data_IF_201739841331
#
_entry.id   IF_201739841331
#
_cell.length_a   1.000
_cell.length_b   1.000
_cell.length_c   1.000
_cell.angle_alpha   90.00
_cell.angle_beta   90.00
_cell.angle_gamma   90.00
#
_symmetry.space_group_name_H-M   'P 1'
#
loop_
_entity.id
_entity.type
_entity.pdbx_description
1 polymer ?
#
# COMPACT_ATOMS: atom_id res chain seq x y z
N UNK A 1 -16.00 -25.11 -0.83
CA UNK A 1 -16.18 -24.62 0.61
C UNK A 1 -14.47 -25.60 1.51
N UNK A 2 -13.99 -25.01 1.78
CA UNK A 2 -12.82 -25.65 2.53
C UNK A 2 -12.57 -25.90 4.43
N UNK A 3 -11.75 -26.51 4.84
CA UNK A 3 -11.91 -26.81 6.33
C UNK A 3 -11.94 -25.45 6.53
N UNK A 4 -12.35 -25.07 8.04
CA UNK A 4 -11.58 -23.79 8.72
C UNK A 4 -10.63 -24.70 8.89
N UNK A 5 -9.32 -23.80 8.90
CA UNK A 5 -7.86 -23.51 9.30
C UNK A 5 -7.53 -23.74 10.64
N UNK A 6 -6.53 -25.04 11.28
CA UNK A 6 -6.39 -24.68 12.65
C UNK A 6 -4.89 -24.01 12.69
N UNK A 7 -4.53 -23.14 13.68
CA UNK A 7 -3.72 -22.09 14.25
C UNK A 7 -2.43 -22.94 14.46
N UNK A 8 -1.51 -22.86 13.72
CA UNK A 8 -0.31 -23.35 14.42
C UNK A 8 0.57 -23.11 15.08
N UNK A 9 1.44 -23.61 15.89
CA UNK A 9 2.31 -22.55 17.06
C UNK A 9 2.60 -20.94 16.50
N UNK A 10 2.71 -20.01 16.68
CA UNK A 10 2.92 -18.43 16.92
C UNK A 10 1.84 -18.15 15.91
N UNK A 11 0.65 -19.18 15.10
CA UNK A 11 -0.48 -18.53 14.87
C UNK A 11 -1.62 -18.00 15.76
N UNK A 12 -2.66 -17.69 15.08
CA UNK A 12 -3.79 -17.07 15.52
C UNK A 12 -5.01 -17.54 14.31
N UNK A 13 -5.93 -17.65 15.14
CA UNK A 13 -6.87 -17.82 13.87
C UNK A 13 -8.18 -16.69 14.43
N UNK A 14 -8.55 -15.80 13.05
CA UNK A 14 -9.81 -15.22 12.90
C UNK A 14 -10.43 -15.47 12.20
N UNK A 15 -11.83 -14.65 13.08
CA UNK A 15 -13.03 -15.08 12.21
C UNK A 15 -13.06 -13.31 11.34
N UNK A 16 -13.03 -13.32 9.76
CA UNK A 16 -13.22 -12.54 8.72
C UNK A 16 -14.32 -11.39 9.31
N UNK A 17 -14.21 -10.11 9.43
CA UNK A 17 -15.02 -9.12 9.58
C UNK A 17 -15.09 -8.49 8.29
N UNK A 18 -13.87 -7.93 7.61
CA UNK A 18 -14.15 -7.86 6.08
C UNK A 18 -12.80 -7.69 5.79
N UNK A 19 -12.27 -7.74 4.11
CA UNK A 19 -11.33 -8.04 3.51
C UNK A 19 -11.09 -6.36 2.48
N UNK A 20 -9.78 -6.45 2.92
CA UNK A 20 -9.37 -5.12 1.59
C UNK A 20 -9.20 -5.98 -0.04
N UNK A 21 -9.39 -4.73 -0.94
CA UNK A 21 -9.23 -5.53 -2.14
C UNK A 21 -8.13 -4.87 -2.48
N UNK A 22 -6.71 -5.37 -3.01
CA UNK A 22 -5.59 -4.77 -3.57
C UNK A 22 -5.48 -5.49 -5.31
N UNK A 23 -4.64 -4.76 -5.79
CA UNK A 23 -4.06 -5.13 -7.12
C UNK A 23 -3.52 -6.39 -7.19
N UNK A 24 -3.06 -6.47 -6.34
CA UNK A 24 -2.12 -8.01 -6.25
C UNK A 24 -3.03 -8.84 -5.85
N UNK A 25 -4.36 -9.01 -5.54
CA UNK A 25 -5.26 -10.05 -5.48
C UNK A 25 -5.75 -10.22 -6.70
N UNK A 26 -6.20 -8.87 -7.75
CA UNK A 26 -6.78 -9.20 -9.23
C UNK A 26 -5.49 -10.11 -10.23
N UNK A 27 -4.25 -9.63 -10.15
CA UNK A 27 -3.15 -10.45 -10.77
C UNK A 27 -2.53 -11.85 -10.14
N UNK A 28 -3.13 -12.14 -8.96
CA UNK A 28 -3.17 -13.55 -8.09
C UNK A 28 -4.42 -14.40 -8.96
N UNK A 29 -5.52 -14.05 -9.21
CA UNK A 29 -6.81 -14.38 -9.59
C UNK A 29 -6.07 -14.79 -11.13
N UNK A 30 -5.65 -14.05 -11.90
CA UNK A 30 -5.03 -14.19 -13.23
C UNK A 30 -3.74 -15.26 -13.13
N UNK A 31 -3.38 -15.63 -12.15
CA UNK A 31 -2.13 -16.70 -11.75
C UNK A 31 -0.71 -15.25 -12.21
N UNK A 32 -0.56 -14.30 -12.49
CA UNK A 32 0.29 -13.21 -12.59
C UNK A 32 1.22 -12.54 -11.22
N UNK A 33 0.36 -13.43 -10.25
CA UNK A 33 1.36 -13.28 -8.70
C UNK A 33 0.68 -14.38 -8.17
N UNK A 34 1.43 -15.97 -7.85
CA UNK A 34 1.70 -16.74 -7.21
C UNK A 34 1.55 -16.73 -5.62
N UNK A 35 0.84 -17.07 -4.98
CA UNK A 35 1.10 -17.05 -3.49
C UNK A 35 2.53 -17.60 -3.10
N UNK A 36 3.55 -17.41 -2.16
CA UNK A 36 4.52 -17.88 -1.91
C UNK A 36 4.43 -19.58 -1.50
N UNK A 37 5.44 -20.35 -1.87
CA UNK A 37 5.34 -22.04 -1.57
C UNK A 37 4.84 -21.59 0.21
N UNK A 38 3.49 -23.03 0.74
CA UNK A 38 2.93 -23.33 1.73
C UNK A 38 1.96 -22.45 2.00
N UNK A 39 1.68 -21.55 1.37
CA UNK A 39 0.13 -20.61 1.52
C UNK A 39 -0.85 -21.10 0.85
N UNK A 40 -2.08 -21.14 1.18
CA UNK A 40 -3.67 -21.05 0.66
C UNK A 40 -3.41 -20.92 -0.54
N UNK A 41 -3.79 -21.43 -1.50
CA UNK A 41 -4.39 -20.24 -2.49
C UNK A 41 -5.50 -19.59 -2.87
N UNK A 42 -6.27 -19.51 -1.77
CA UNK A 42 -7.16 -18.66 -1.36
C UNK A 42 -6.98 -17.27 -1.39
N UNK A 43 -7.09 -16.17 -2.76
CA UNK A 43 -6.67 -15.13 -2.04
C UNK A 43 -6.81 -14.05 -1.10
N UNK A 44 -6.41 -12.65 -1.25
CA UNK A 44 -6.45 -11.68 -0.52
C UNK A 44 -5.68 -11.47 0.89
N UNK A 45 -5.03 -10.27 0.64
CA UNK A 45 -3.46 -9.77 1.17
C UNK A 45 -3.53 -9.22 2.49
N UNK A 46 -5.07 -8.65 2.97
CA UNK A 46 -5.13 -8.10 3.80
C UNK A 46 -6.93 -8.59 4.54
N UNK A 47 -6.83 -8.45 5.73
CA UNK A 47 -8.22 -8.68 6.41
C UNK A 47 -8.36 -8.38 7.97
N UNK A 48 -9.49 -7.63 8.41
CA UNK A 48 -10.18 -7.46 9.68
C UNK A 48 -10.85 -8.82 9.96
N UNK A 49 -10.84 -8.72 11.59
CA UNK A 49 -11.54 -9.68 12.08
C UNK A 49 -11.31 -9.56 13.94
N UNK A 50 -11.62 -10.69 14.41
CA UNK A 50 -11.91 -11.03 15.54
C UNK A 50 -11.00 -12.77 15.89
N UNK A 51 -10.42 -12.17 16.77
CA UNK A 51 -9.22 -13.77 17.21
C UNK A 51 -10.30 -15.05 17.78
N UNK A 52 -10.43 -16.03 17.25
CA UNK A 52 -11.24 -17.10 17.40
C UNK A 52 -10.23 -18.22 18.06
N UNK A 53 -9.45 -18.55 17.92
CA UNK A 53 -8.64 -19.14 18.61
C UNK A 53 -6.62 -18.76 18.48
N UNK A 54 -6.33 -19.66 19.14
CA UNK A 54 -4.81 -19.12 19.26
C UNK A 54 -3.73 -20.27 19.49
N UNK A 55 -2.44 -20.51 18.61
CA UNK A 55 -1.41 -21.50 18.65
C UNK A 55 -0.86 -21.50 19.91
N UNK A 56 -0.06 -22.43 20.23
CA UNK A 56 0.73 -22.64 21.42
C UNK A 56 1.72 -21.77 21.20
N UNK A 57 2.27 -20.75 22.09
CA UNK A 57 3.46 -20.00 22.08
C UNK A 57 2.84 -18.35 21.85
N UNK A 58 1.77 -18.30 21.40
CA UNK A 58 1.03 -16.75 21.28
C UNK A 58 0.82 -16.24 22.28
N UNK A 59 1.43 -14.62 22.53
CA UNK A 59 1.33 -13.88 23.82
C UNK A 59 1.11 -12.75 23.80
N UNK A 60 0.71 -11.93 22.52
CA UNK A 60 0.21 -11.24 22.35
C UNK A 60 -1.30 -10.39 21.87
N UNK A 61 -1.97 -11.94 22.01
CA UNK A 61 -3.30 -11.80 21.31
C UNK A 61 -3.95 -12.63 22.38
N UNK A 62 -5.32 -12.43 22.39
CA UNK A 62 -6.25 -13.21 23.16
C UNK A 62 -7.61 -13.62 22.36
N UNK A 63 -8.41 -14.31 22.64
CA UNK A 63 -9.52 -14.63 22.16
C UNK A 63 -10.56 -13.52 22.67
N UNK A 64 -11.45 -13.44 21.22
CA UNK A 64 -12.05 -11.72 21.56
C UNK A 64 -11.45 -10.58 20.71
N UNK A 65 -10.05 -10.28 20.79
CA UNK A 65 -8.93 -9.31 20.27
C UNK A 65 -9.83 -9.04 18.67
N UNK A 66 -9.75 -7.60 18.84
CA UNK A 66 -9.85 -7.12 17.58
C UNK A 66 -8.87 -7.19 16.60
N UNK A 67 -8.68 -7.33 15.62
CA UNK A 67 -7.15 -7.22 14.82
C UNK A 67 -7.52 -6.87 13.40
N UNK A 68 -6.25 -6.54 12.73
CA UNK A 68 -6.28 -6.31 11.11
C UNK A 68 -5.40 -6.87 11.18
N UNK A 69 -5.05 -7.47 9.64
CA UNK A 69 -3.94 -8.42 9.34
C UNK A 69 -3.59 -8.43 8.03
N UNK A 70 -2.15 -8.06 7.90
CA UNK A 70 -1.56 -8.40 6.53
C UNK A 70 -0.82 -10.08 6.28
N UNK A 71 -1.55 -10.50 5.04
CA UNK A 71 -1.58 -11.65 4.52
C UNK A 71 -0.83 -11.67 3.32
N UNK A 72 -0.18 -13.08 3.33
CA UNK A 72 0.10 -13.86 2.37
C UNK A 72 -0.81 -14.18 1.23
N UNK A 73 -2.10 -14.97 1.67
CA UNK A 73 -2.94 -15.02 0.93
C UNK A 73 -4.20 -15.61 2.30
N UNK A 74 -5.15 -15.46 2.03
CA UNK A 74 -6.39 -16.12 2.62
C UNK A 74 -7.27 -15.07 3.09
N UNK A 75 -7.25 -14.28 3.01
CA UNK A 75 -8.31 -12.80 3.35
C UNK A 75 -9.68 -13.15 2.62
N UNK A 76 -10.08 -13.83 2.05
CA UNK A 76 -11.34 -13.91 1.30
C UNK A 76 -11.80 -15.09 1.65
N UNK A 77 -11.55 -15.87 2.71
CA UNK A 77 -12.39 -16.55 3.58
C UNK A 77 -13.07 -16.34 5.26
N UNK A 78 -14.20 -16.93 5.20
CA UNK A 78 -15.22 -16.34 6.83
C UNK A 78 -13.74 -16.60 7.82
N UNK A 79 -12.55 -17.46 7.80
CA UNK A 79 -12.02 -17.77 8.54
C UNK A 79 -10.12 -17.65 8.29
N UNK A 80 -9.45 -16.98 8.81
CA UNK A 80 -7.71 -17.36 8.18
C UNK A 80 -6.93 -17.30 9.33
N UNK A 81 -5.48 -17.65 9.10
CA UNK A 81 -4.61 -18.04 10.34
C UNK A 81 -3.51 -17.20 9.64
N UNK A 82 -3.05 -16.56 10.53
CA UNK A 82 -1.58 -15.77 10.46
C UNK A 82 -0.92 -15.38 11.80
N UNK A 83 0.49 -15.93 11.43
CA UNK A 83 1.54 -15.35 12.48
C UNK A 83 1.51 -13.96 13.38
N UNK A 84 1.25 -14.42 14.49
CA UNK A 84 0.86 -13.07 15.56
C UNK A 84 1.95 -12.10 15.55
N UNK A 85 2.85 -11.79 14.40
CA UNK A 85 3.45 -10.23 14.38
C UNK A 85 2.60 -9.82 13.38
N UNK A 86 2.32 -10.27 12.38
CA UNK A 86 1.35 -10.02 11.07
C UNK A 86 0.16 -9.17 11.77
N UNK A 87 -0.02 -9.11 12.85
CA UNK A 87 -1.48 -8.38 13.69
C UNK A 87 -1.16 -7.35 13.80
N UNK A 88 -2.06 -6.53 13.76
CA UNK A 88 -1.96 -5.49 14.63
C UNK A 88 -3.46 -4.86 15.34
N UNK A 89 -3.79 -4.10 16.31
CA UNK A 89 -5.30 -3.74 16.74
C UNK A 89 -5.32 -2.66 15.73
N UNK A 90 -6.94 -2.30 15.28
CA UNK A 90 -7.55 -1.40 14.47
C UNK A 90 -7.08 -0.09 14.99
N UNK A 91 -6.81 0.86 14.29
CA UNK A 91 -6.83 2.08 14.91
C UNK A 91 -7.53 2.31 15.36
N UNK A 92 -7.73 3.73 16.55
CA UNK A 92 -8.39 3.96 17.64
C UNK A 92 -9.55 4.89 17.01
N UNK A 93 -11.38 4.26 17.47
CA UNK A 93 -12.24 4.96 16.93
C UNK A 93 -12.23 4.41 15.08
N UNK A 94 -11.58 3.66 14.84
CA UNK A 94 -12.19 2.86 13.25
C UNK A 94 -12.26 1.38 13.47
N UNK A 95 -13.65 1.27 13.08
CA UNK A 95 -14.09 -0.25 12.86
C UNK A 95 -13.53 -1.14 11.69
N UNK A 96 -13.80 -2.39 12.08
CA UNK A 96 -12.97 -3.33 11.54
C UNK A 96 -13.30 -3.67 10.18
N UNK A 97 -14.69 -2.78 9.45
CA UNK A 97 -15.03 -3.02 7.96
C UNK A 97 -13.66 -1.80 7.29
N UNK A 98 -14.16 -0.61 8.08
CA UNK A 98 -12.83 0.60 7.35
C UNK A 98 -11.53 -0.06 7.52
N UNK A 99 -11.31 -0.75 8.65
CA UNK A 99 -9.60 -0.83 9.00
C UNK A 99 -8.93 -1.85 7.89
N UNK A 100 -10.43 -3.48 7.56
CA UNK A 100 -9.83 -4.01 6.55
C UNK A 100 -9.08 -3.61 5.28
N UNK A 101 -9.25 -2.50 5.23
CA UNK A 101 -8.03 -1.94 3.88
C UNK A 101 -7.28 -1.06 4.06
N UNK A 102 -6.58 -1.12 5.40
CA UNK A 102 -5.39 -0.34 5.76
C UNK A 102 -4.12 -0.61 5.74
N UNK A 103 -3.85 -2.37 6.31
CA UNK A 103 -2.86 -2.43 6.25
C UNK A 103 -1.86 -2.67 5.17
N UNK A 104 -2.25 -2.87 4.27
CA UNK A 104 -1.49 -3.67 2.83
C UNK A 104 -0.93 -2.24 2.41
N UNK A 105 -1.38 -1.02 2.20
CA UNK A 105 -0.87 0.17 1.71
C UNK A 105 -0.06 0.66 2.83
N UNK A 106 -1.20 0.50 4.31
CA UNK A 106 0.36 0.88 5.23
C UNK A 106 1.64 0.53 5.25
N UNK A 107 1.61 -0.69 5.13
CA UNK A 107 2.87 -1.59 5.07
C UNK A 107 3.78 -1.24 3.79
N UNK A 108 3.08 -1.50 2.72
CA UNK A 108 3.54 -1.14 1.55
C UNK A 108 4.04 0.44 0.95
N UNK A 109 3.35 1.58 2.11
CA UNK A 109 4.10 2.97 1.81
C UNK A 109 4.59 3.44 2.90
N UNK A 110 4.81 2.37 4.13
CA UNK A 110 5.90 2.96 4.71
C UNK A 110 7.40 2.30 4.88
N UNK A 111 7.27 0.76 4.39
CA UNK A 111 8.95 0.00 3.87
C UNK A 111 9.38 0.89 3.19
N UNK A 112 8.42 0.99 1.83
CA UNK A 112 9.37 1.68 0.84
C UNK A 112 10.18 3.33 0.90
N UNK A 113 8.81 4.11 1.94
CA UNK A 113 9.45 5.69 1.77
C UNK A 113 10.62 4.69 3.58
N UNK A 114 10.52 4.57 3.96
CA UNK A 114 11.59 4.29 5.37
C UNK A 114 13.27 3.77 4.22
N UNK A 115 13.03 2.55 3.36
CA UNK A 115 13.68 2.46 1.89
C UNK A 115 14.84 3.80 1.52
N UNK A 116 13.75 4.40 0.93
CA UNK A 116 13.75 5.67 -0.12
C UNK A 116 14.96 6.34 1.13
N UNK A 117 14.25 6.76 2.26
CA UNK A 117 14.93 7.99 3.10
C UNK A 117 14.21 8.72 3.14
N UNK A 118 12.49 9.15 2.58
CA UNK A 118 12.41 10.31 2.89
C UNK A 118 12.43 10.85 4.35
N UNK A 119 12.57 12.57 4.11
CA UNK A 119 12.89 13.38 4.76
C UNK A 119 11.73 14.50 5.15
N UNK A 120 11.49 15.10 6.23
CA UNK A 120 11.18 16.71 5.96
C UNK A 120 11.79 17.46 5.33
N UNK A 121 10.52 18.67 4.42
CA UNK A 121 11.16 19.40 3.58
C UNK A 121 11.49 18.60 2.36
N UNK A 122 11.61 17.57 1.94
CA UNK A 122 11.94 16.54 0.63
C UNK A 122 10.15 17.09 0.00
N UNK A 123 10.46 17.04 -1.29
CA UNK A 123 9.38 16.76 -2.64
C UNK A 123 9.21 14.55 -2.62
N UNK A 124 8.28 14.54 -2.20
CA UNK A 124 7.76 12.93 -2.90
C UNK A 124 6.98 13.65 -4.17
N UNK A 125 7.24 12.32 -5.55
CA UNK A 125 6.24 12.25 -6.14
C UNK A 125 5.78 11.19 -6.07
N UNK A 126 4.09 10.81 -6.44
CA UNK A 126 3.53 10.18 -5.97
C UNK A 126 2.69 9.51 -7.57
N UNK A 127 2.87 8.53 -8.39
CA UNK A 127 2.13 8.57 -9.42
C UNK A 127 0.97 7.68 -8.91
N UNK A 128 0.09 7.77 -9.76
CA UNK A 128 -1.55 6.93 -9.26
C UNK A 128 -1.90 7.63 -8.21
N UNK A 129 -1.77 8.80 -7.84
CA UNK A 129 -1.94 9.46 -6.38
C UNK A 129 -3.36 9.17 -5.76
N UNK A 130 -4.77 8.99 -7.02
CA UNK A 130 -5.53 8.90 -6.50
C UNK A 130 -6.17 7.08 -6.16
N UNK A 131 -5.38 6.14 -6.00
CA UNK A 131 -5.10 5.29 -5.95
C UNK A 131 -4.93 4.83 -4.03
N UNK A 132 -5.42 3.48 -3.44
CA UNK A 132 -5.01 3.31 -2.21
C UNK A 132 -3.46 3.63 -2.02
N UNK A 133 -2.95 3.06 -2.16
CA UNK A 133 -1.72 3.59 -2.22
C UNK A 133 -0.66 4.90 -2.17
N UNK A 134 -0.90 5.60 -3.01
CA UNK A 134 -1.15 7.16 -3.63
C UNK A 134 -2.17 8.05 -2.35
N UNK A 135 -2.90 7.87 -2.22
CA UNK A 135 -3.88 8.65 -1.42
C UNK A 135 -3.09 8.30 0.17
N UNK A 136 -2.90 6.63 0.96
CA UNK A 136 -1.82 6.65 2.09
C UNK A 136 -0.54 7.73 2.12
N UNK A 137 0.05 7.51 0.78
CA UNK A 137 1.30 8.05 0.76
C UNK A 137 1.27 9.28 0.55
N UNK A 138 0.81 9.91 0.27
CA UNK A 138 0.36 11.83 0.44
C UNK A 138 -0.24 11.58 1.61
N UNK A 139 -0.68 11.53 2.46
CA UNK A 139 -1.41 11.61 3.89
C UNK A 139 0.31 11.49 5.06
N UNK A 140 0.97 10.46 4.78
CA UNK A 140 2.42 9.63 5.13
C UNK A 140 3.30 11.00 5.06
N UNK A 141 3.25 11.17 4.09
CA UNK A 141 4.12 11.71 3.09
C UNK A 141 4.10 13.49 4.22
N UNK A 142 2.85 13.55 3.98
CA UNK A 142 3.14 15.38 4.68
C UNK A 142 2.54 14.99 5.94
N UNK A 143 2.41 14.22 7.24
CA UNK A 143 2.64 14.15 8.58
C UNK A 143 4.15 14.14 8.35
N UNK A 144 5.00 13.13 7.68
CA UNK A 144 6.30 13.17 8.10
C UNK A 144 7.22 15.12 7.65
N UNK A 145 6.38 15.86 7.15
CA UNK A 145 6.69 17.24 6.46
C UNK A 145 7.49 17.79 5.55
N UNK A 146 7.11 16.24 4.51
CA UNK A 146 7.36 16.32 2.84
C UNK A 146 6.12 17.18 2.21
N UNK A 147 6.71 17.84 1.32
CA UNK A 147 5.53 18.36 0.11
C UNK A 147 5.74 17.22 -1.23
N UNK A 148 4.46 17.18 -1.17
CA UNK A 148 3.94 15.74 -2.18
C UNK A 148 3.29 16.27 -3.87
N UNK A 149 3.70 16.34 -4.45
CA UNK A 149 3.47 16.31 -5.83
C UNK A 149 2.72 14.56 -6.41
N UNK A 150 1.44 14.91 -6.39
CA UNK A 150 0.79 13.48 -7.30
C UNK A 150 0.51 13.64 -8.62
N UNK A 151 0.35 12.33 -9.05
CA UNK A 151 -0.27 12.65 -10.81
C UNK A 151 -1.59 11.39 -10.42
N UNK A 152 -2.56 11.89 -11.36
CA UNK A 152 -3.84 11.14 -11.51
C UNK A 152 -4.29 11.67 -13.35
N UNK A 153 -5.33 10.44 -13.47
CA UNK A 153 -5.83 10.81 -14.99
C UNK A 153 -7.43 11.36 -15.51
N UNK A 154 -7.46 12.17 -14.18
CA UNK A 154 -8.74 12.86 -14.69
C UNK A 154 -9.38 14.13 -13.30
N UNK A 155 -9.70 15.16 -13.37
CA UNK A 155 -10.17 16.17 -12.56
C UNK A 155 -10.14 15.45 -11.58
N UNK A 156 -11.76 15.12 -11.29
CA UNK A 156 -12.20 14.24 -9.83
C UNK A 156 -10.77 13.60 -9.25
N UNK A 157 -10.01 12.76 -9.69
CA UNK A 157 -8.67 12.44 -9.48
C UNK A 157 -8.03 13.49 -8.62
N UNK A 158 -7.66 14.54 -9.64
CA UNK A 158 -6.25 14.94 -9.18
C UNK A 158 -7.32 15.90 -8.00
N UNK A 159 -8.52 16.94 -8.37
CA UNK A 159 -9.23 17.31 -6.55
C UNK A 159 -8.93 15.97 -5.61
N UNK A 160 -8.89 14.91 -5.57
CA UNK A 160 -9.12 13.75 -4.55
C UNK A 160 -7.56 14.11 -4.03
N UNK A 161 -6.65 14.18 -5.01
CA UNK A 161 -5.10 13.90 -4.40
C UNK A 161 -4.92 15.03 -3.60
N UNK A 162 -5.26 16.24 -4.38
CA UNK A 162 -4.96 17.72 -3.37
C UNK A 162 -6.26 17.73 -2.05
N UNK A 163 -7.37 17.34 -1.82
CA UNK A 163 -7.69 16.94 -0.81
C UNK A 163 -6.96 16.23 0.46
N UNK A 164 -6.65 15.10 -0.40
CA UNK A 164 -5.49 14.43 0.66
C UNK A 164 -4.21 14.89 0.85
N UNK A 165 -3.92 15.92 0.65
CA UNK A 165 -2.95 16.52 0.83
C UNK A 165 -1.90 16.92 -0.04
N UNK A 166 -2.09 16.31 -1.18
CA UNK A 166 -1.11 17.03 -2.12
C UNK A 166 -1.38 18.38 -2.35
N UNK A 167 0.20 18.89 -2.25
CA UNK A 167 0.51 20.49 -2.73
C UNK A 167 -0.12 20.99 -4.23
N UNK A 168 0.71 19.58 -5.03
CA UNK A 168 0.30 19.93 -6.30
C UNK A 168 -0.22 18.65 -7.14
N UNK A 169 -1.27 18.19 -8.14
CA UNK A 169 -1.65 17.39 -8.54
C UNK A 169 -1.74 17.44 -10.20
N UNK A 170 -1.29 16.82 -10.80
CA UNK A 170 -0.95 16.97 -12.22
C UNK A 170 -1.12 15.90 -13.05
N UNK A 171 -1.93 16.19 -14.55
CA UNK A 171 -2.43 14.84 -15.26
C UNK A 171 -1.39 14.97 -15.99
N UNK A 172 -1.04 13.06 -15.64
CA UNK A 172 -0.61 12.40 -16.50
C UNK A 172 -0.64 12.30 -17.87
N UNK A 173 -1.94 12.66 -18.34
CA UNK A 173 -1.78 13.20 -19.63
C UNK A 173 -0.96 14.35 -20.58
N UNK A 174 -0.67 14.93 -19.77
CA UNK A 174 -0.01 16.01 -20.08
C UNK A 174 1.49 16.01 -20.05
N UNK A 175 2.56 17.41 -19.59
CA UNK A 175 3.37 17.38 -19.63
C UNK A 175 3.88 17.91 -17.78
N UNK A 176 3.47 15.93 -17.16
CA UNK A 176 3.77 15.88 -15.66
C UNK A 176 5.30 15.85 -15.21
N UNK A 177 5.99 16.05 -15.97
CA UNK A 177 8.03 16.45 -15.80
C UNK A 177 7.94 17.70 -15.78
N UNK A 178 7.80 18.68 -17.05
CA UNK A 178 7.93 19.93 -16.25
C UNK A 178 6.80 20.20 -14.94
N UNK A 179 5.81 20.26 -14.97
CA UNK A 179 4.73 20.04 -14.14
C UNK A 179 5.66 19.98 -12.34
N UNK A 180 6.50 18.98 -12.50
CA UNK A 180 6.98 18.45 -11.12
C UNK A 180 8.50 19.85 -11.15
N UNK A 181 8.77 19.99 -12.20
CA UNK A 181 10.02 20.81 -12.28
C UNK A 181 9.67 22.07 -11.53
N UNK A 182 8.33 22.85 -11.94
CA UNK A 182 7.48 23.77 -11.72
C UNK A 182 7.52 24.00 -10.33
N UNK A 183 7.19 23.00 -10.05
CA UNK A 183 6.59 22.91 -8.44
C UNK A 183 7.45 22.61 -7.67
N UNK A 184 9.12 22.28 -8.26
CA UNK A 184 10.05 22.26 -7.40
C UNK A 184 11.27 23.04 -7.21
N UNK A 185 10.65 24.43 -8.37
CA UNK A 185 11.62 25.46 -8.30
C UNK A 185 12.93 25.17 -9.54
N UNK A 186 12.84 23.99 -10.28
CA UNK A 186 13.65 23.80 -11.20
C UNK A 186 14.49 22.12 -10.55
N UNK A 187 14.07 22.10 -9.69
CA UNK A 187 14.67 21.26 -8.77
C UNK A 187 14.70 19.48 -9.25
N UNK A 188 13.84 19.19 -9.35
CA UNK A 188 12.62 17.83 -8.91
C UNK A 188 12.72 17.70 -8.08
N UNK A 189 11.90 16.20 -7.86
CA UNK A 189 11.70 15.36 -7.02
C UNK A 189 13.02 14.47 -6.27
N UNK A 190 12.68 14.75 -4.79
CA UNK A 190 13.79 14.21 -4.01
C UNK A 190 13.33 12.75 -4.02
N UNK A 191 12.13 12.26 -3.95
CA UNK A 191 11.77 10.81 -3.82
C UNK A 191 10.66 10.61 -5.17
N UNK A 192 10.33 9.31 -5.74
CA UNK A 192 9.72 9.43 -6.69
C UNK A 192 9.25 7.63 -6.30
N UNK A 193 7.64 7.66 -5.85
CA UNK A 193 7.13 6.41 -5.63
C UNK A 193 6.57 6.16 -7.12
N UNK A 194 6.78 5.09 -7.48
CA UNK A 194 6.57 4.46 -8.98
C UNK A 194 5.33 3.29 -9.02
N UNK A 195 4.16 3.05 -9.47
CA UNK A 195 3.38 2.05 -9.74
C UNK A 195 3.85 1.95 -11.69
N UNK A 196 3.87 2.73 -11.63
CA UNK A 196 4.38 2.23 -13.14
C UNK A 196 5.22 1.35 -14.06
N UNK A 197 6.69 1.35 -13.51
CA UNK A 197 7.68 0.63 -14.02
C UNK A 197 8.62 1.61 -15.76
N UNK A 198 8.39 0.19 -16.63
CA UNK A 198 9.64 0.42 -17.59
C UNK A 198 8.59 1.92 -18.47
N UNK A 199 7.32 2.34 -18.41
CA UNK A 199 6.51 3.11 -19.75
C UNK A 199 7.25 4.81 -18.84
N UNK A 200 7.52 4.66 -17.67
CA UNK A 200 8.07 5.97 -16.83
C UNK A 200 9.17 6.27 -16.68
N UNK A 201 9.97 5.16 -16.30
CA UNK A 201 11.60 5.48 -16.31
C UNK A 201 12.03 6.75 -16.68
N UNK A 202 12.20 6.52 -18.04
CA UNK A 202 13.54 8.15 -18.64
C UNK A 202 12.28 9.23 -18.03
N UNK A 203 11.22 9.21 -17.97
CA UNK A 203 10.52 10.45 -17.55
C UNK A 203 10.72 10.92 -16.15
N UNK A 204 10.86 9.57 -15.18
CA UNK A 204 10.92 9.65 -13.93
C UNK A 204 12.40 10.07 -14.21
N UNK A 205 13.50 9.55 -14.41
CA UNK A 205 14.54 10.17 -14.03
C UNK A 205 15.03 11.40 -14.66
N UNK A 206 13.97 12.12 -15.73
CA UNK A 206 14.07 13.54 -15.54
C UNK A 206 13.45 14.25 -14.77
N UNK A 207 12.48 14.10 -13.94
CA UNK A 207 11.51 14.45 -12.95
C UNK A 207 12.64 14.45 -11.89
N UNK A 208 13.67 13.42 -11.77
CA UNK A 208 14.46 13.32 -10.60
C UNK A 208 14.76 14.62 -10.12
N UNK A 209 15.65 14.96 -9.27
CA UNK A 209 16.19 15.68 -8.32
C UNK A 209 17.59 15.56 -8.21
N UNK A 210 18.93 15.71 -8.06
CA UNK A 210 19.59 15.62 -7.88
C UNK A 210 20.43 14.54 -6.95
N UNK A 211 20.75 13.89 -7.15
CA UNK A 211 20.71 12.96 -6.00
C UNK A 211 19.48 12.24 -5.29
N UNK A 212 18.02 12.31 -6.11
CA UNK A 212 16.85 11.89 -6.00
C UNK A 212 16.92 10.34 -6.08
N UNK A 213 15.92 9.50 -5.38
CA UNK A 213 15.41 8.62 -5.40
C UNK A 213 14.35 7.53 -5.62
N UNK A 214 13.98 6.48 -6.21
CA UNK A 214 13.27 6.31 -6.83
C UNK A 214 12.71 4.73 -6.58
N UNK A 215 11.80 4.47 -5.93
CA UNK A 215 10.99 3.28 -5.41
C UNK A 215 9.75 2.78 -6.60
N UNK A 216 10.07 1.55 -6.85
CA UNK A 216 9.48 0.70 -7.45
C UNK A 216 8.35 0.36 -7.57
N UNK A 217 7.32 0.17 -7.20
CA UNK A 217 6.57 -0.77 -6.54
C UNK A 217 5.46 -1.63 -7.46
N UNK A 218 5.15 -1.17 -8.84
CA UNK A 218 4.83 -1.65 -10.11
C UNK A 218 4.82 -1.56 -10.86
N UNK A 219 4.10 -2.55 -11.88
CA UNK A 219 4.61 -2.20 -13.54
C UNK A 219 3.26 -2.52 -14.53
N UNK A 220 2.61 -0.86 -13.94
CA UNK A 220 1.40 -1.66 -14.55
C UNK A 220 1.62 -0.64 -16.47
N UNK A 221 2.56 -0.25 -16.05
CA UNK A 221 3.21 0.27 -17.83
C UNK A 221 4.10 -0.43 -18.50
N UNK A 222 4.56 -1.88 -17.80
CA UNK A 222 5.15 -3.18 -18.16
C UNK A 222 6.53 -3.15 -17.41
N UNK A 223 7.40 -3.79 -18.20
CA UNK A 223 8.84 -4.65 -17.81
C UNK A 223 9.52 -4.07 -18.30
N UNK A 224 9.22 -3.58 -19.91
CA UNK A 224 10.13 -3.50 -20.45
C UNK A 224 10.04 -2.13 -21.87
N UNK A 225 11.05 -1.02 -21.50
CA UNK A 225 10.75 -0.09 -22.45
C UNK A 225 12.38 0.74 -22.78
#
# INVERSE_FOLDING_TARGET
ETPTPTPQPGEVLVRTVAAGVNRADLLQRRGYYPPPKGITDIIGLEASGVVEAIGAGVTRWRIGDEVVALLAGGGYAEYFVAPEGQLVPPPPGVDLVTAAGLLEVAATVVSNMDVAGLKTGETLLVHGGAGGVGTFATQYAKSLGAHVVATAGSEPKLLHCLTHGAKVALDYHGDWVDGVREATGGRGADVILDIMGAKYLEANVKALAKRGRMVVIGLQGGTKG
#
